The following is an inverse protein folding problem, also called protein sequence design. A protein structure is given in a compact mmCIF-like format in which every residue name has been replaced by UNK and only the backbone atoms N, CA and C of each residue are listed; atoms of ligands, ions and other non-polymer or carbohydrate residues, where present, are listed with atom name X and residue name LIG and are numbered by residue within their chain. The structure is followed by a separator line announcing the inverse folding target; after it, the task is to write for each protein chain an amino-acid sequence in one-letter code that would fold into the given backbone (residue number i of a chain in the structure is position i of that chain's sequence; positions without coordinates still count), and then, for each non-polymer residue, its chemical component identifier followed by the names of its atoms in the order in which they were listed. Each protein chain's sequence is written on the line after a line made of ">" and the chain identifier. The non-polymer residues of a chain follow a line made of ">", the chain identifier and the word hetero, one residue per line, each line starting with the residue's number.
data_IF_936822928276
#
_entry.id   IF_936822928276
#
_cell.length_a   1.000
_cell.length_b   1.000
_cell.length_c   1.000
_cell.angle_alpha   90.00
_cell.angle_beta   90.00
_cell.angle_gamma   90.00
#
_symmetry.space_group_name_H-M   'P 1'
#
loop_
_entity.id
_entity.type
_entity.pdbx_description
1 polymer ?
#
# COMPACT_ATOMS: atom_id res chain seq x y z
N UNK A 1 30.61 21.08 -34.36
CA UNK A 1 28.64 20.73 -34.59
C UNK A 1 27.89 22.03 -34.57
N UNK A 2 26.82 22.17 -35.22
CA UNK A 2 26.12 23.10 -34.91
C UNK A 2 25.25 22.75 -33.39
N UNK A 3 24.81 23.49 -32.88
CA UNK A 3 24.16 23.23 -31.47
C UNK A 3 22.89 22.71 -32.02
N UNK A 4 22.13 22.62 -32.22
CA UNK A 4 21.03 21.80 -32.89
C UNK A 4 21.33 20.79 -33.03
N UNK A 5 22.14 20.37 -33.99
CA UNK A 5 22.95 19.16 -34.20
C UNK A 5 23.12 18.34 -32.83
N UNK A 6 24.25 19.17 -31.89
CA UNK A 6 24.17 18.32 -30.27
C UNK A 6 23.11 17.77 -29.40
N UNK A 7 21.93 18.97 -29.25
CA UNK A 7 20.59 19.14 -28.70
C UNK A 7 19.96 17.42 -29.11
N UNK A 8 19.78 17.11 -30.83
CA UNK A 8 18.56 16.18 -31.44
C UNK A 8 19.88 14.78 -30.88
N UNK A 9 21.07 14.68 -30.74
CA UNK A 9 21.79 13.61 -30.55
C UNK A 9 21.99 13.36 -29.30
N UNK A 10 21.86 14.93 -28.16
CA UNK A 10 21.87 13.93 -26.73
C UNK A 10 20.12 13.61 -26.51
N UNK A 11 19.30 13.97 -26.95
CA UNK A 11 17.38 13.91 -27.14
C UNK A 11 17.61 12.38 -27.93
N UNK A 12 18.64 11.81 -28.70
CA UNK A 12 18.11 10.44 -29.18
C UNK A 12 18.87 9.60 -28.22
N UNK A 13 19.93 10.07 -27.29
CA UNK A 13 20.58 9.05 -26.50
C UNK A 13 19.62 8.82 -24.98
N UNK A 14 18.47 10.33 -24.50
CA UNK A 14 17.75 9.84 -23.86
C UNK A 14 16.38 9.45 -24.35
N UNK A 15 16.35 9.48 -25.62
CA UNK A 15 15.68 8.61 -25.87
C UNK A 15 15.64 6.55 -26.08
N UNK A 16 16.89 6.30 -26.19
CA UNK A 16 17.28 5.15 -26.70
C UNK A 16 16.99 4.73 -25.12
N UNK A 17 17.73 5.54 -24.12
CA UNK A 17 17.75 5.36 -22.78
C UNK A 17 16.72 4.72 -21.98
N UNK A 18 15.38 5.95 -22.26
CA UNK A 18 14.01 5.69 -21.74
C UNK A 18 13.40 4.36 -22.40
N UNK A 19 13.58 4.22 -23.62
CA UNK A 19 13.21 3.19 -24.54
C UNK A 19 13.56 1.35 -23.83
N UNK A 20 15.10 1.49 -23.46
CA UNK A 20 15.71 0.45 -22.50
C UNK A 20 15.03 0.02 -21.69
N UNK A 21 14.73 1.16 -20.70
CA UNK A 21 14.10 1.36 -19.36
C UNK A 21 12.72 0.81 -19.56
N UNK A 22 11.95 1.02 -20.79
CA UNK A 22 10.76 0.63 -20.48
C UNK A 22 10.71 -0.61 -20.81
N UNK A 23 11.27 -1.33 -21.76
CA UNK A 23 11.87 -3.01 -22.39
C UNK A 23 11.94 -3.64 -20.25
N UNK A 24 12.58 -3.10 -19.70
CA UNK A 24 13.30 -3.79 -18.21
C UNK A 24 11.97 -3.79 -17.49
N UNK A 25 11.43 -2.67 -17.52
CA UNK A 25 9.85 -2.44 -17.14
C UNK A 25 9.16 -3.53 -17.17
N UNK A 26 9.15 -3.71 -18.72
CA UNK A 26 7.62 -4.84 -18.94
C UNK A 26 8.17 -6.22 -18.52
N UNK A 27 9.67 -6.31 -18.44
CA UNK A 27 9.92 -7.46 -17.78
C UNK A 27 10.02 -7.85 -16.50
N UNK A 28 9.67 -7.04 -15.42
CA UNK A 28 9.59 -6.94 -14.52
C UNK A 28 8.25 -7.06 -14.20
N UNK A 29 7.46 -6.46 -14.93
CA UNK A 29 6.09 -6.63 -14.69
C UNK A 29 5.73 -7.94 -15.16
N UNK A 30 6.17 -8.69 -16.41
CA UNK A 30 5.91 -9.89 -16.98
C UNK A 30 5.94 -10.77 -15.92
N UNK A 31 7.22 -11.24 -15.43
CA UNK A 31 7.71 -11.74 -14.01
C UNK A 31 6.66 -11.84 -12.99
N UNK A 32 5.85 -10.68 -12.75
CA UNK A 32 5.01 -10.43 -11.68
C UNK A 32 3.74 -10.96 -12.00
N UNK A 33 3.22 -10.38 -13.18
CA UNK A 33 2.10 -11.25 -13.62
C UNK A 33 2.15 -12.10 -13.97
N UNK A 34 2.71 -13.07 -14.54
CA UNK A 34 2.86 -14.31 -14.24
C UNK A 34 3.25 -15.02 -13.39
N UNK A 35 3.85 -14.69 -12.47
CA UNK A 35 3.43 -15.41 -10.73
C UNK A 35 1.94 -15.65 -10.81
N UNK A 36 1.35 -14.23 -10.90
CA UNK A 36 -0.01 -13.90 -10.45
C UNK A 36 -0.51 -15.07 -11.29
N UNK A 37 -0.81 -15.17 -12.51
CA UNK A 37 -1.35 -15.78 -13.68
C UNK A 37 -1.31 -17.55 -12.86
N UNK A 38 -0.16 -18.24 -12.96
CA UNK A 38 0.39 -19.62 -12.53
C UNK A 38 -0.42 -19.49 -10.93
N UNK A 39 -0.44 -18.53 -10.25
CA UNK A 39 -1.24 -18.82 -9.07
C UNK A 39 -2.76 -19.02 -9.37
N UNK A 40 -3.37 -18.24 -9.90
CA UNK A 40 -4.56 -18.41 -10.02
C UNK A 40 -4.97 -19.15 -10.79
N UNK A 41 -3.69 -20.21 -12.11
CA UNK A 41 -4.20 -21.36 -12.52
C UNK A 41 -4.19 -22.36 -11.53
N UNK A 42 -3.59 -22.44 -10.57
CA UNK A 42 -3.20 -23.41 -9.76
C UNK A 42 -4.56 -23.45 -8.58
N UNK A 43 -4.94 -22.18 -8.39
CA UNK A 43 -6.07 -22.51 -7.75
C UNK A 43 -7.19 -22.92 -8.49
N UNK A 44 -7.39 -22.15 -9.36
CA UNK A 44 -8.53 -23.06 -10.58
C UNK A 44 -8.48 -24.55 -10.68
N UNK A 45 -7.24 -24.80 -10.77
CA UNK A 45 -6.91 -26.46 -10.80
C UNK A 45 -7.38 -27.16 -9.46
N UNK A 46 -6.95 -27.30 -8.25
CA UNK A 46 -7.30 -27.13 -7.01
C UNK A 46 -8.58 -27.01 -6.74
N UNK A 47 -9.55 -26.33 -7.21
CA UNK A 47 -11.33 -25.79 -6.79
C UNK A 47 -11.54 -27.54 -8.01
N UNK A 48 -10.91 -27.41 -9.19
CA UNK A 48 -11.34 -28.41 -9.83
C UNK A 48 -11.04 -29.88 -9.39
N UNK A 49 -10.17 -30.30 -8.75
CA UNK A 49 -9.84 -31.19 -8.08
C UNK A 49 -10.67 -31.62 -7.11
N UNK A 50 -10.70 -30.43 -6.08
CA UNK A 50 -11.63 -30.78 -4.90
C UNK A 50 -12.90 -31.00 -4.96
N UNK A 51 -13.59 -29.98 -6.25
CA UNK A 51 -14.89 -30.11 -5.84
C UNK A 51 -15.52 -30.69 -7.40
N UNK A 52 -14.97 -31.20 -8.39
CA UNK A 52 -15.36 -31.17 -9.71
C UNK A 52 -15.29 -30.65 -11.07
N UNK A 53 -15.61 -29.26 -10.41
CA UNK A 53 -16.79 -27.86 -11.08
C UNK A 53 -15.58 -27.16 -11.34
N UNK A 54 -15.62 -26.71 -12.71
CA UNK A 54 -15.13 -25.60 -12.77
C UNK A 54 -15.12 -24.57 -12.47
N UNK A 55 -14.20 -23.65 -11.98
CA UNK A 55 -14.29 -22.49 -11.20
C UNK A 55 -15.08 -21.57 -12.24
N UNK A 56 -15.86 -20.78 -11.49
CA UNK A 56 -16.74 -19.69 -12.48
C UNK A 56 -16.04 -18.60 -12.95
N UNK A 57 -15.93 -17.59 -13.98
CA UNK A 57 -15.94 -16.24 -14.14
C UNK A 57 -14.69 -16.15 -15.24
N UNK A 58 -14.17 -15.55 -15.78
CA UNK A 58 -13.24 -15.49 -17.05
C UNK A 58 -11.82 -16.37 -16.67
N UNK A 59 -11.60 -17.31 -17.90
CA UNK A 59 -10.67 -17.39 -17.50
C UNK A 59 -9.27 -16.19 -17.21
N UNK A 60 -8.11 -16.54 -16.73
CA UNK A 60 -6.69 -15.35 -16.48
C UNK A 60 -6.43 -15.69 -17.88
N UNK A 61 -5.91 -14.46 -18.56
CA UNK A 61 -5.52 -13.59 -19.70
C UNK A 61 -3.70 -13.86 -19.36
N UNK A 62 -2.87 -14.74 -20.32
CA UNK A 62 -1.68 -15.00 -20.11
C UNK A 62 -1.15 -13.49 -20.27
N UNK A 63 -0.38 -12.88 -19.60
CA UNK A 63 0.48 -11.68 -19.52
C UNK A 63 1.53 -11.57 -20.90
N UNK A 64 1.83 -10.73 -21.14
CA UNK A 64 2.86 -10.15 -22.10
C UNK A 64 4.03 -9.28 -22.09
N UNK A 65 4.95 -9.99 -22.67
CA UNK A 65 6.43 -9.53 -22.42
C UNK A 65 7.21 -8.30 -23.17
N UNK A 66 5.82 -8.00 -23.97
CA UNK A 66 6.26 -6.42 -24.32
C UNK A 66 5.60 -5.24 -23.97
N UNK A 67 6.50 -4.30 -24.24
CA UNK A 67 5.89 -3.15 -23.89
C UNK A 67 4.47 -2.83 -24.48
N UNK A 68 3.79 -2.10 -23.30
CA UNK A 68 2.45 -1.50 -23.65
C UNK A 68 2.30 -0.28 -23.89
N UNK A 69 1.49 0.18 -25.00
CA UNK A 69 0.94 1.79 -26.24
C UNK A 69 1.25 2.74 -24.68
N UNK A 70 0.41 2.33 -23.68
CA UNK A 70 0.94 3.37 -22.21
C UNK A 70 1.88 3.61 -20.99
N UNK A 71 2.95 2.34 -21.93
CA UNK A 71 4.38 2.29 -20.63
C UNK A 71 5.02 3.67 -20.67
N UNK A 72 5.21 4.58 -20.09
CA UNK A 72 5.57 5.60 -20.20
C UNK A 72 6.87 5.89 -19.35
N UNK A 73 7.94 6.66 -19.52
CA UNK A 73 8.58 6.97 -18.15
C UNK A 73 9.21 8.22 -17.97
N UNK A 74 8.99 9.17 -17.14
CA UNK A 74 9.62 10.43 -17.01
C UNK A 74 11.06 10.59 -17.26
N UNK A 75 11.34 11.34 -18.30
CA UNK A 75 12.58 11.80 -18.85
C UNK A 75 13.36 12.64 -17.65
N UNK A 76 12.61 13.28 -17.04
CA UNK A 76 13.50 13.97 -15.62
C UNK A 76 13.91 13.00 -14.77
N UNK A 77 12.92 12.45 -14.30
CA UNK A 77 12.73 11.05 -12.85
C UNK A 77 12.98 9.65 -13.40
N UNK A 78 13.21 9.09 -13.72
CA UNK A 78 12.95 7.98 -14.55
C UNK A 78 12.19 7.37 -13.15
N UNK A 79 12.81 6.76 -12.02
CA UNK A 79 12.55 6.14 -11.16
C UNK A 79 10.82 6.42 -10.44
N UNK A 80 10.01 7.99 -10.55
CA UNK A 80 8.77 8.19 -10.01
C UNK A 80 8.01 7.95 -11.48
N UNK A 81 6.71 7.36 -10.59
CA UNK A 81 5.80 7.10 -11.18
C UNK A 81 4.24 7.57 -11.59
N UNK A 82 3.75 7.24 -12.63
CA UNK A 82 2.31 8.19 -12.64
C UNK A 82 1.02 7.42 -11.78
N UNK A 83 0.78 7.80 -10.97
CA UNK A 83 -0.22 7.44 -10.06
C UNK A 83 -1.53 7.95 -9.74
N UNK A 84 -2.55 7.20 -9.80
CA UNK A 84 -3.86 8.22 -10.40
C UNK A 84 -4.34 8.82 -8.70
N UNK A 85 -4.48 9.80 -9.08
CA UNK A 85 -5.11 11.04 -7.68
C UNK A 85 -6.92 10.93 -8.17
N UNK A 86 -7.54 11.71 -6.98
CA UNK A 86 -9.13 12.07 -7.45
C UNK A 86 -9.09 13.12 -8.60
N UNK A 87 -7.96 13.61 -9.18
CA UNK A 87 -8.26 14.82 -10.13
C UNK A 87 -7.49 14.50 -10.82
N UNK A 88 -7.55 13.04 -11.65
CA UNK A 88 -6.22 12.83 -12.94
C UNK A 88 -4.91 11.52 -12.23
N UNK A 89 -3.75 12.08 -12.80
CA UNK A 89 -2.62 11.74 -12.48
C UNK A 89 -1.77 12.56 -12.41
N UNK A 90 -0.42 12.24 -11.33
CA UNK A 90 0.37 12.96 -10.69
C UNK A 90 2.00 12.00 -11.08
N UNK A 91 2.83 12.92 -11.45
CA UNK A 91 3.94 12.08 -11.50
C UNK A 91 4.78 12.00 -10.39
N UNK A 92 4.87 10.77 -9.09
CA UNK A 92 4.83 10.65 -8.29
C UNK A 92 5.79 10.05 -6.96
N UNK A 93 6.23 9.75 -5.88
CA UNK A 93 6.00 8.21 -5.12
C UNK A 93 5.22 8.26 -4.19
N UNK A 94 4.82 6.70 -3.82
CA UNK A 94 4.31 6.17 -3.09
C UNK A 94 4.85 6.17 -1.58
N UNK A 95 3.98 7.34 -0.39
CA UNK A 95 4.51 7.23 0.96
C UNK A 95 4.29 6.55 1.79
N UNK A 96 4.86 5.61 2.55
CA UNK A 96 4.17 4.73 3.65
C UNK A 96 4.82 5.38 4.58
N UNK A 97 3.60 5.11 6.05
CA UNK A 97 3.78 5.10 7.27
C UNK A 97 2.92 4.04 8.44
N UNK A 98 3.86 3.97 9.15
CA UNK A 98 2.55 3.51 10.28
C UNK A 98 3.13 3.72 11.62
N UNK A 99 1.65 4.12 12.17
CA UNK A 99 1.83 5.21 13.20
C UNK A 99 1.34 4.31 14.68
N UNK A 100 1.72 4.63 15.56
CA UNK A 100 1.00 4.32 17.01
C UNK A 100 0.37 5.31 16.68
N UNK A 101 -1.19 3.92 17.64
CA UNK A 101 -2.62 4.50 18.10
C UNK A 101 -2.14 6.17 19.86
N UNK A 102 -1.79 5.00 20.58
CA UNK A 102 -1.58 6.15 21.48
C UNK A 102 -0.52 7.11 21.67
N UNK A 103 0.57 7.39 21.06
CA UNK A 103 1.42 8.08 20.99
C UNK A 103 1.25 9.15 19.48
N UNK A 104 0.86 8.94 18.37
CA UNK A 104 0.65 9.48 17.25
C UNK A 104 2.74 9.47 16.80
N UNK A 105 3.49 8.83 16.92
CA UNK A 105 4.54 8.85 16.47
C UNK A 105 5.14 7.31 15.43
N UNK A 106 5.13 7.89 14.36
CA UNK A 106 6.00 6.90 13.17
C UNK A 106 6.79 6.12 13.78
N UNK A 107 6.37 5.01 13.57
CA UNK A 107 7.67 3.99 14.16
C UNK A 107 7.58 3.04 13.08
N UNK A 108 7.14 2.82 12.11
CA UNK A 108 7.95 2.96 10.64
C UNK A 108 7.47 3.56 9.65
N UNK A 109 8.83 3.75 8.19
CA UNK A 109 8.19 4.62 7.25
C UNK A 109 8.78 4.37 6.05
N UNK A 110 8.47 3.98 4.41
CA UNK A 110 9.22 3.60 3.20
C UNK A 110 8.40 4.20 2.33
N UNK A 111 9.19 4.30 0.98
CA UNK A 111 8.87 4.78 -0.44
C UNK A 111 8.58 3.58 -1.36
N UNK A 112 7.61 3.71 -2.28
CA UNK A 112 7.45 2.71 -2.84
C UNK A 112 6.95 3.21 -4.03
N UNK A 113 7.63 2.57 -5.08
CA UNK A 113 6.73 2.77 -6.54
C UNK A 113 5.50 2.19 -7.17
N UNK A 114 4.76 1.24 -6.26
CA UNK A 114 3.90 0.64 -6.73
C UNK A 114 2.82 1.72 -6.33
N UNK A 115 2.10 1.76 -6.97
CA UNK A 115 0.24 2.60 -8.19
C UNK A 115 -0.51 2.47 -6.84
N UNK A 116 -0.24 1.40 -6.21
CA UNK A 116 -1.48 0.99 -5.33
C UNK A 116 -1.09 -0.09 -3.78
N UNK A 117 -1.63 0.52 -2.93
CA UNK A 117 -1.44 0.33 -1.41
C UNK A 117 -1.48 -1.22 -0.94
N UNK A 118 -1.89 -2.25 -1.83
CA UNK A 118 -2.13 -3.50 -1.88
C UNK A 118 -0.83 -4.39 -1.64
N UNK A 119 0.00 -4.17 -2.16
CA UNK A 119 1.74 -4.89 -1.85
C UNK A 119 2.25 -4.11 -0.29
N UNK A 120 1.82 -3.46 0.07
CA UNK A 120 2.64 -2.14 1.13
C UNK A 120 2.48 -3.01 2.67
N UNK A 121 1.70 -3.88 3.00
CA UNK A 121 1.58 -4.30 4.12
C UNK A 121 2.53 -5.20 4.72
N UNK A 122 3.12 -6.33 3.59
CA UNK A 122 4.48 -6.94 4.01
C UNK A 122 5.94 -6.52 4.37
N UNK A 123 5.82 -5.05 3.61
CA UNK A 123 6.88 -4.58 3.70
C UNK A 123 6.82 -3.90 5.04
N UNK A 124 5.49 -3.10 5.55
CA UNK A 124 5.33 -2.39 6.51
C UNK A 124 5.53 -3.34 8.07
N UNK A 125 4.88 -4.93 7.82
CA UNK A 125 5.36 -6.01 9.12
C UNK A 125 6.62 -6.03 9.18
N UNK A 126 7.54 -6.13 7.65
CA UNK A 126 8.78 -6.29 7.63
C UNK A 126 9.60 -4.95 8.81
N UNK A 127 9.27 -4.30 8.33
CA UNK A 127 9.91 -2.71 9.20
C UNK A 127 9.44 -2.94 10.89
N UNK A 128 8.04 -3.27 11.07
CA UNK A 128 7.61 -3.24 12.30
C UNK A 128 8.32 -4.37 13.26
N UNK A 129 8.42 -6.03 12.52
CA UNK A 129 9.13 -6.74 13.02
C UNK A 129 10.92 -6.59 13.34
N UNK A 130 11.54 -5.53 12.45
CA UNK A 130 12.98 -4.75 13.03
C UNK A 130 12.76 -4.32 14.22
N UNK A 131 11.96 -3.58 14.88
CA UNK A 131 11.79 -2.26 15.88
C UNK A 131 12.33 -2.66 16.87
N UNK A 132 13.03 -2.49 17.53
CA UNK A 132 13.43 -2.77 19.31
C UNK A 132 12.70 -2.95 20.16
N UNK A 133 12.59 -4.23 20.85
CA UNK A 133 11.66 -4.91 21.80
C UNK A 133 11.21 -4.03 22.99
N UNK A 134 11.63 -2.30 23.34
CA UNK A 134 11.53 -1.57 23.98
C UNK A 134 10.62 -0.95 23.75
N UNK A 135 9.86 -0.74 22.64
CA UNK A 135 9.07 0.09 22.10
C UNK A 135 7.36 -1.39 22.39
N UNK A 136 7.66 -1.86 22.55
CA UNK A 136 6.66 -3.17 22.88
C UNK A 136 6.38 -3.96 21.53
N UNK A 137 5.64 -4.48 21.25
CA UNK A 137 5.07 -5.85 20.79
C UNK A 137 3.28 -4.62 20.00
N UNK A 138 3.67 -5.14 18.57
CA UNK A 138 2.18 -4.89 17.90
C UNK A 138 1.08 -5.68 18.02
N UNK A 139 -0.10 -5.34 18.71
CA UNK A 139 -1.41 -6.49 18.23
C UNK A 139 -2.15 -6.54 17.41
N UNK A 140 -2.19 -5.16 16.99
CA UNK A 140 -3.44 -4.88 16.41
C UNK A 140 -3.01 -4.10 14.82
N UNK A 141 -3.42 -4.82 13.20
CA UNK A 141 -2.48 -3.47 12.21
C UNK A 141 -4.29 -2.96 11.78
N UNK A 142 -4.27 -1.24 11.86
CA UNK A 142 -5.77 -0.79 11.13
C UNK A 142 -5.19 -0.10 9.57
N UNK A 143 -5.63 -0.68 8.25
CA UNK A 143 -5.54 0.25 7.32
C UNK A 143 -6.42 0.04 6.64
N UNK A 144 -6.68 1.15 5.39
CA UNK A 144 -7.69 0.97 4.66
C UNK A 144 -7.64 -0.17 3.43
N UNK A 145 -9.03 0.32 2.81
CA UNK A 145 -9.28 -0.73 2.04
C UNK A 145 -8.64 -0.71 0.53
N UNK A 146 -7.54 0.03 0.14
CA UNK A 146 -7.01 -0.02 -0.83
C UNK A 146 -5.92 -1.25 -0.35
N UNK A 147 -5.45 -1.33 1.17
CA UNK A 147 -4.88 -2.46 1.56
C UNK A 147 -5.39 -3.95 1.59
N UNK A 148 -6.25 -3.92 1.44
CA UNK A 148 -6.95 -4.96 1.51
C UNK A 148 -6.67 -6.95 0.16
N UNK A 149 -6.19 -7.97 0.75
CA UNK A 149 -5.94 -8.47 -0.18
C UNK A 149 -5.76 -9.72 1.20
N UNK A 150 -6.78 -11.12 0.56
CA UNK A 150 -6.27 -12.27 1.32
C UNK A 150 -5.03 -12.61 1.50
N UNK A 151 -3.82 -12.50 1.26
CA UNK A 151 -2.34 -12.57 1.14
C UNK A 151 -1.82 -11.71 2.38
N UNK A 152 -2.62 -10.17 2.54
CA UNK A 152 -1.88 -9.03 3.95
C UNK A 152 -2.60 -9.78 4.78
N UNK A 153 -4.12 -10.45 5.35
CA UNK A 153 -4.59 -10.71 5.98
C UNK A 153 -3.81 -11.49 6.82
N UNK A 154 -3.39 -13.12 5.99
CA UNK A 154 -2.44 -13.84 5.88
C UNK A 154 -1.16 -13.80 6.29
N UNK A 155 -0.68 -12.42 6.44
CA UNK A 155 0.40 -12.08 6.65
C UNK A 155 0.29 -11.31 8.05
N UNK A 156 -0.61 -10.75 8.23
CA UNK A 156 -0.68 -10.35 9.08
C UNK A 156 -0.81 -11.07 10.33
N UNK A 157 -1.56 -12.16 10.36
CA UNK A 157 -2.05 -13.51 10.78
C UNK A 157 -0.65 -14.26 11.38
N UNK A 158 0.06 -14.60 10.46
CA UNK A 158 1.71 -15.27 10.44
C UNK A 158 1.97 -14.54 11.04
N UNK A 159 2.12 -13.00 10.95
CA UNK A 159 2.94 -12.10 11.96
C UNK A 159 2.18 -12.00 13.64
N UNK A 160 1.49 -12.96 13.73
CA UNK A 160 0.89 -12.80 15.35
C UNK A 160 -0.07 -10.97 15.24
N UNK A 161 -0.33 -10.50 14.23
CA UNK A 161 -0.89 -9.14 14.41
C UNK A 161 -2.22 -9.58 13.98
N UNK A 162 -3.46 -9.08 14.63
CA UNK A 162 -4.89 -8.98 14.32
C UNK A 162 -4.99 -7.65 13.41
N UNK A 163 -5.64 -7.97 12.16
CA UNK A 163 -5.64 -7.42 10.74
C UNK A 163 -6.92 -6.28 10.78
N UNK A 164 -6.99 -4.94 10.76
CA UNK A 164 -7.97 -4.63 10.66
C UNK A 164 -8.43 -3.87 9.59
N UNK A 165 -8.96 -4.23 8.03
CA UNK A 165 -8.63 -3.91 6.86
C UNK A 165 -10.21 -4.23 6.15
N UNK A 166 -11.11 -2.76 5.95
CA UNK A 166 -12.06 -2.88 5.37
C UNK A 166 -12.32 -3.17 3.86
N UNK A 167 -12.68 -4.20 3.52
CA UNK A 167 -13.11 -5.08 2.45
C UNK A 167 -13.49 -4.01 1.22
N UNK A 168 -14.26 -3.03 1.38
CA UNK A 168 -14.91 -2.15 0.93
C UNK A 168 -15.33 -0.96 1.68
N UNK A 169 -15.74 0.12 0.36
CA UNK A 169 -15.98 1.37 1.31
C UNK A 169 -17.67 1.42 1.73
N UNK A 170 -17.61 1.46 3.35
CA UNK A 170 -18.97 1.48 3.58
C UNK A 170 -19.94 2.62 3.06
N UNK A 171 -20.66 2.39 3.03
CA UNK A 171 -22.05 3.09 2.32
C UNK A 171 -22.14 4.12 3.82
N UNK A 172 -22.13 5.64 2.97
CA UNK A 172 -22.84 6.65 3.70
C UNK A 172 -24.62 6.09 3.92
N UNK A 173 -25.15 6.51 5.05
CA UNK A 173 -26.28 6.04 5.57
C UNK A 173 -26.72 4.87 5.68
N UNK A 174 -25.77 4.18 6.62
CA UNK A 174 -26.57 2.83 7.02
C UNK A 174 -27.94 3.03 7.68
N UNK A 175 -28.79 2.15 7.92
CA UNK A 175 -30.31 2.26 8.51
C UNK A 175 -29.98 1.91 10.07
N UNK A 176 -30.51 3.02 10.60
CA UNK A 176 -30.63 3.34 12.39
C UNK A 176 -30.37 1.84 12.86
N UNK A 177 -31.42 1.13 12.77
CA UNK A 177 -31.71 -0.33 12.66
C UNK A 177 -30.68 -1.31 12.84
N UNK A 178 -29.67 -1.18 11.63
CA UNK A 178 -28.33 -2.36 12.09
C UNK A 178 -27.74 -1.54 12.80
N UNK A 179 -27.51 -0.20 13.52
CA UNK A 179 -26.91 -0.11 14.62
C UNK A 179 -27.31 -0.90 16.15
N UNK A 180 -28.12 -1.25 16.14
CA UNK A 180 -28.98 -1.79 17.06
C UNK A 180 -29.38 -2.98 17.13
N UNK A 181 -28.79 -4.28 15.99
CA UNK A 181 -28.96 -5.60 15.66
C UNK A 181 -27.35 -5.72 16.85
N UNK A 182 -28.06 -6.85 17.65
CA UNK A 182 -27.21 -7.80 18.35
C UNK A 182 -26.53 -8.69 17.74
N UNK A 183 -25.38 -8.80 18.10
CA UNK A 183 -24.40 -9.33 17.34
C UNK A 183 -23.68 -10.66 17.98
N UNK A 184 -23.63 -12.08 17.03
CA UNK A 184 -23.56 -12.92 17.71
C UNK A 184 -21.77 -13.04 18.31
N UNK A 185 -21.74 -13.43 19.59
CA UNK A 185 -20.46 -13.96 20.01
C UNK A 185 -19.88 -14.69 19.14
N UNK A 186 -18.84 -14.83 17.73
CA UNK A 186 -18.52 -16.24 17.15
C UNK A 186 -16.80 -15.58 17.81
N UNK A 187 -16.34 -17.45 18.29
CA UNK A 187 -14.88 -17.95 18.22
C UNK A 187 -14.28 -17.73 16.89
N UNK A 188 -13.81 -16.36 17.11
CA UNK A 188 -12.73 -15.95 15.39
C UNK A 188 -11.56 -17.20 15.59
N UNK A 189 -11.22 -18.03 16.45
CA UNK A 189 -10.31 -18.69 16.38
C UNK A 189 -10.52 -20.15 14.79
N UNK A 190 -11.72 -20.46 15.01
CA UNK A 190 -12.79 -21.06 14.28
C UNK A 190 -12.76 -20.82 13.00
N UNK A 191 -13.06 -20.00 12.52
CA UNK A 191 -13.06 -19.09 11.32
C UNK A 191 -11.88 -18.86 10.62
N UNK A 192 -11.62 -18.68 8.73
CA UNK A 192 -11.02 -18.43 8.16
C UNK A 192 -10.49 -16.98 8.15
N UNK A 193 -9.40 -16.42 8.03
CA UNK A 193 -8.62 -15.32 8.64
C UNK A 193 -8.97 -14.04 8.04
N UNK A 194 -9.57 -14.16 7.16
CA UNK A 194 -10.41 -13.36 6.23
C UNK A 194 -12.21 -12.71 7.29
N UNK A 195 -12.45 -14.26 7.15
CA UNK A 195 -13.93 -14.03 7.57
C UNK A 195 -14.02 -13.79 9.61
N UNK A 196 -12.46 -14.21 10.13
CA UNK A 196 -12.73 -13.45 11.28
C UNK A 196 -12.29 -12.11 11.21
N UNK A 197 -11.32 -11.57 10.25
CA UNK A 197 -11.26 -10.14 9.90
C UNK A 197 -12.36 -9.12 9.81
N UNK A 198 -13.40 -10.09 8.86
CA UNK A 198 -14.88 -9.21 8.92
C UNK A 198 -15.51 -9.29 9.96
N UNK A 199 -15.79 -10.29 10.88
CA UNK A 199 -16.46 -10.48 11.73
C UNK A 199 -15.81 -9.58 13.07
N UNK A 200 -14.83 -9.34 13.14
CA UNK A 200 -13.96 -8.36 13.81
C UNK A 200 -14.39 -6.90 13.53
N UNK A 201 -14.45 -6.31 12.39
CA UNK A 201 -15.05 -5.25 11.89
C UNK A 201 -16.37 -5.14 11.88
N UNK A 202 -17.07 -5.92 12.23
CA UNK A 202 -18.48 -5.86 12.49
C UNK A 202 -18.69 -5.13 14.00
N UNK A 203 -17.93 -6.01 15.02
CA UNK A 203 -18.28 -6.03 16.21
C UNK A 203 -17.93 -4.40 16.93
N UNK A 204 -18.53 -3.82 17.82
CA UNK A 204 -18.93 -2.57 18.52
C UNK A 204 -17.12 -2.15 18.90
N UNK A 205 -16.59 -2.99 19.36
CA UNK A 205 -15.07 -2.79 19.81
C UNK A 205 -14.25 -2.75 18.52
N UNK A 206 -14.46 -3.88 17.83
CA UNK A 206 -13.80 -3.63 16.42
C UNK A 206 -13.91 -2.16 15.52
N UNK A 207 -15.39 -1.63 15.55
CA UNK A 207 -16.15 -0.48 14.72
C UNK A 207 -14.92 0.35 15.81
N UNK A 208 -15.04 0.82 17.11
CA UNK A 208 -14.67 1.32 18.04
C UNK A 208 -13.15 1.63 17.61
N UNK A 209 -12.10 0.53 17.51
CA UNK A 209 -10.99 0.43 17.40
C UNK A 209 -10.49 0.96 15.53
N UNK A 210 -11.08 0.40 14.79
CA UNK A 210 -11.06 0.53 13.19
C UNK A 210 -11.50 1.95 13.37
N UNK A 211 -12.45 2.76 14.15
CA UNK A 211 -12.55 4.40 14.08
C UNK A 211 -11.46 5.21 14.02
N UNK A 212 -10.53 4.33 15.20
CA UNK A 212 -9.02 5.35 15.59
C UNK A 212 -8.21 5.84 14.39
N UNK A 213 -8.66 5.01 13.20
CA UNK A 213 -7.75 5.56 12.16
C UNK A 213 -7.61 6.58 11.41
N UNK A 214 -8.91 7.73 11.92
CA UNK A 214 -9.62 9.29 11.58
C UNK A 214 -8.76 10.04 12.09
N UNK A 215 -8.65 9.68 13.76
CA UNK A 215 -7.83 10.39 14.14
C UNK A 215 -6.02 10.34 14.76
N UNK A 216 -6.52 9.54 14.10
CA UNK A 216 -4.43 8.80 14.22
C UNK A 216 -3.47 9.34 12.76
N UNK A 217 -3.21 8.12 12.10
CA UNK A 217 -2.47 8.38 10.79
C UNK A 217 -3.21 9.54 9.68
N UNK A 218 -4.34 9.46 9.57
CA UNK A 218 -4.96 10.42 8.54
C UNK A 218 -4.44 12.18 9.47
N UNK A 219 -4.33 12.07 10.44
CA UNK A 219 -4.18 13.55 11.36
C UNK A 219 -2.96 13.53 11.15
N UNK A 220 -1.75 12.74 11.14
CA UNK A 220 -0.29 13.18 11.01
C UNK A 220 -0.51 13.19 9.74
N UNK A 221 -0.60 12.61 8.76
CA UNK A 221 -0.44 12.84 7.16
C UNK A 221 -1.24 14.64 6.94
N UNK A 222 -2.03 14.89 7.76
CA UNK A 222 -2.52 15.70 7.63
C UNK A 222 -1.88 17.30 8.09
N UNK A 223 -1.23 16.81 9.24
CA UNK A 223 -0.21 18.00 9.65
C UNK A 223 0.98 18.10 8.45
N UNK A 224 1.70 17.14 8.73
CA UNK A 224 2.55 16.63 7.87
C UNK A 224 2.58 17.53 6.57
N UNK A 225 1.31 17.39 5.81
CA UNK A 225 0.64 18.37 4.88
C UNK A 225 0.17 19.77 4.68
N UNK A 226 -0.23 19.98 5.93
CA UNK A 226 -0.67 21.26 5.43
C UNK A 226 -0.32 22.40 7.16
N UNK A 227 0.38 21.82 8.15
CA UNK A 227 1.46 22.60 8.90
C UNK A 227 2.65 22.48 8.72
N UNK A 228 3.27 21.25 8.26
CA UNK A 228 4.45 21.59 7.59
C UNK A 228 4.90 21.77 6.42
N UNK A 229 3.88 22.16 5.44
CA UNK A 229 4.10 22.63 4.10
C UNK A 229 4.27 21.36 3.09
N UNK A 230 4.59 20.13 3.71
CA UNK A 230 5.18 19.12 2.92
C UNK A 230 4.10 18.32 1.87
N UNK A 231 4.31 18.94 0.65
CA UNK A 231 3.82 18.65 -0.53
C UNK A 231 3.67 18.36 -1.72
N UNK A 232 5.35 18.47 -1.93
CA UNK A 232 6.05 17.77 -3.06
C UNK A 232 7.22 17.30 -2.68
N UNK A 233 7.91 16.28 -2.93
CA UNK A 233 9.43 16.00 -2.66
C UNK A 233 10.26 17.09 -3.68
N UNK A 234 11.57 17.53 -2.90
CA UNK A 234 12.20 18.11 -3.36
C UNK A 234 13.35 17.81 -4.05
N UNK A 235 13.88 16.27 -4.30
CA UNK A 235 14.76 15.78 -4.58
C UNK A 235 14.14 14.17 -5.31
N UNK A 236 15.24 14.22 -6.09
CA UNK A 236 14.27 12.74 -7.36
C UNK A 236 15.51 11.48 -7.19
N UNK A 237 15.05 10.47 -7.83
CA UNK A 237 15.58 9.32 -7.43
C UNK A 237 14.86 8.85 -5.96
N UNK A 238 14.69 7.06 -5.99
CA UNK A 238 14.01 6.55 -5.03
C UNK A 238 14.86 6.68 -3.61
N UNK A 239 16.54 6.65 -3.63
CA UNK A 239 16.79 6.79 -2.68
C UNK A 239 16.84 7.69 -1.98
N UNK A 240 17.31 9.16 -2.91
CA UNK A 240 16.93 10.72 -2.74
C UNK A 240 15.38 11.11 -1.49
N UNK A 241 14.34 10.25 -2.62
CA UNK A 241 13.36 10.83 -2.17
C UNK A 241 12.60 10.12 -0.84
N UNK A 242 13.29 8.95 -0.21
CA UNK A 242 13.53 7.94 0.89
C UNK A 242 14.28 8.72 1.85
N UNK A 243 15.42 9.22 1.77
CA UNK A 243 16.01 10.47 2.28
C UNK A 243 15.48 11.91 2.96
N UNK A 244 14.60 11.94 2.23
CA UNK A 244 13.94 13.20 2.11
C UNK A 244 12.53 12.67 3.45
N UNK A 245 11.64 11.70 2.62
CA UNK A 245 10.99 11.13 3.99
C UNK A 245 10.91 10.80 4.66
N UNK A 246 12.51 10.21 4.94
CA UNK A 246 12.89 9.79 6.35
C UNK A 246 12.96 11.39 7.31
N UNK A 247 13.27 12.48 6.65
CA UNK A 247 13.63 13.36 7.40
C UNK A 247 12.21 14.10 7.85
N UNK A 248 11.14 13.88 6.93
CA UNK A 248 10.07 14.61 7.24
C UNK A 248 9.46 13.51 8.36
N UNK A 249 9.56 12.30 8.88
CA UNK A 249 9.21 11.00 9.53
C UNK A 249 10.06 11.96 10.90
N UNK A 250 11.40 12.19 10.91
CA UNK A 250 11.77 12.95 12.28
C UNK A 250 11.42 13.90 12.37
N UNK A 251 10.97 14.98 11.59
CA UNK A 251 10.78 16.02 12.08
C UNK A 251 9.56 16.06 12.62
N UNK A 252 8.59 15.38 12.01
CA UNK A 252 7.18 15.20 12.70
C UNK A 252 7.35 14.33 14.22
N UNK A 253 8.70 13.10 14.22
CA UNK A 253 8.76 12.75 15.60
C UNK A 253 8.87 13.38 16.25
N UNK A 254 9.93 14.43 16.23
CA UNK A 254 10.50 15.56 17.43
C UNK A 254 9.39 16.29 17.62
N UNK A 255 8.60 17.16 16.59
CA UNK A 255 7.58 17.58 17.04
C UNK A 255 6.59 17.31 18.42
N UNK A 256 6.06 15.93 17.89
CA UNK A 256 5.39 14.67 18.87
C UNK A 256 5.85 15.08 19.81
N UNK A 257 7.13 14.09 20.65
CA UNK A 257 7.69 13.81 21.61
C UNK A 257 8.15 15.09 22.46
N UNK A 258 7.94 16.46 21.84
CA UNK A 258 8.24 17.73 22.14
C UNK A 258 6.49 17.92 22.89
N UNK A 259 5.95 17.87 22.51
CA UNK A 259 4.61 18.17 23.09
C UNK A 259 4.30 16.68 23.48
N UNK A 260 4.52 15.80 23.90
CA UNK A 260 4.47 15.13 24.72
C UNK A 260 4.96 14.80 25.70
N UNK A 261 6.28 15.58 26.16
CA UNK A 261 6.98 15.93 27.24
C UNK A 261 6.94 17.33 28.28
N UNK A 262 5.84 17.53 27.57
CA UNK A 262 5.41 19.12 28.00
C UNK A 262 5.61 20.29 27.32
#
# INVERSE_FOLDING_TARGET
>A
VPKELKRRQDRLVVIAKAKQEIQARAKVRYAQEKAEYDEKLAKREKHLSETGKKMGGKVPQAPTDAPQAKDQVSLTDEESRIMPTHNGFEQAYNAQASVDIASHLIVAHHITQHTNDKQEIEPALAKLGQLPECLGTVNNLLADTGYFSQGNVKACTDATIKPYIAQKRQSHNQALEARFQHQPEIDEITLPPVEAMIHRLTTKAGKALYGKRKSTVETVFGIIKHVQGFRQFHVRGLESVQSEWNLVCIGWNLKRMHVLRG
#
